data_IF_953850842407
#
_entry.id   IF_953850842407
#
_cell.length_a   1.000
_cell.length_b   1.000
_cell.length_c   1.000
_cell.angle_alpha   90.00
_cell.angle_beta   90.00
_cell.angle_gamma   90.00
#
_symmetry.space_group_name_H-M   'P 1'
#
loop_
_entity.id
_entity.type
_entity.pdbx_description
1 polymer ?
#
# COMPACT_ATOMS: atom_id res chain seq x y z
N UNK A 1 -31.47 19.73 -27.19
CA UNK A 1 -30.39 19.27 -26.04
C UNK A 1 -30.25 20.33 -25.19
N UNK A 2 -30.45 19.82 -23.58
CA UNK A 2 -30.37 20.57 -23.09
C UNK A 2 -28.76 20.52 -22.87
N UNK A 3 -27.81 21.98 -22.69
CA UNK A 3 -26.84 22.11 -21.90
C UNK A 3 -26.68 21.81 -20.40
N UNK A 4 -26.18 20.62 -20.00
CA UNK A 4 -25.83 19.95 -18.63
C UNK A 4 -24.71 21.04 -19.00
N UNK A 5 -24.73 22.01 -17.89
CA UNK A 5 -23.87 22.65 -16.90
C UNK A 5 -22.67 22.37 -16.21
N UNK A 6 -21.65 21.94 -17.01
CA UNK A 6 -20.56 21.23 -15.72
C UNK A 6 -19.93 22.92 -15.23
N UNK A 7 -19.69 21.99 -14.00
CA UNK A 7 -19.39 23.43 -13.26
C UNK A 7 -18.00 22.52 -12.27
N UNK A 8 -16.46 22.76 -12.38
CA UNK A 8 -15.49 22.55 -12.04
C UNK A 8 -15.36 23.35 -10.84
N UNK A 9 -15.09 23.11 -9.69
CA UNK A 9 -15.20 23.68 -8.40
C UNK A 9 -13.43 23.69 -7.89
N UNK A 10 -12.78 24.74 -7.92
CA UNK A 10 -11.96 24.51 -7.02
C UNK A 10 -11.33 23.94 -5.87
N UNK A 11 -12.45 24.12 -4.85
CA UNK A 11 -12.80 23.29 -3.70
C UNK A 11 -12.24 21.97 -3.73
N UNK A 12 -12.17 21.00 -4.98
CA UNK A 12 -11.90 19.27 -4.97
C UNK A 12 -10.29 19.35 -4.76
N UNK A 13 -9.65 20.96 -4.98
CA UNK A 13 -7.92 20.24 -4.18
C UNK A 13 -8.27 20.52 -2.78
N UNK A 14 -9.20 21.12 -1.94
CA UNK A 14 -9.24 21.40 -0.79
C UNK A 14 -9.46 19.74 -0.34
N UNK A 15 -10.43 18.85 -0.77
CA UNK A 15 -11.40 17.91 -0.94
C UNK A 15 -9.54 16.70 -0.91
N UNK A 16 -9.30 16.76 -1.82
CA UNK A 16 -8.27 16.11 -2.12
C UNK A 16 -7.06 15.66 -1.25
N UNK A 17 -6.61 17.33 -0.79
CA UNK A 17 -5.53 17.57 0.26
C UNK A 17 -5.85 16.69 1.49
N UNK A 18 -7.21 16.88 2.25
CA UNK A 18 -7.76 16.45 3.43
C UNK A 18 -7.97 15.12 3.23
N UNK A 19 -7.96 14.62 2.34
CA UNK A 19 -7.94 13.34 1.96
C UNK A 19 -6.74 12.43 2.01
N UNK A 20 -6.24 13.15 1.32
CA UNK A 20 -4.16 12.37 1.21
C UNK A 20 -3.68 12.77 2.97
N UNK A 21 -4.11 13.34 3.56
CA UNK A 21 -3.57 13.64 4.75
C UNK A 21 -3.99 12.48 5.67
N UNK A 22 -5.14 12.29 6.01
CA UNK A 22 -5.85 11.47 6.76
C UNK A 22 -5.06 10.28 6.02
N UNK A 23 -5.03 9.91 4.81
CA UNK A 23 -4.52 8.17 4.19
C UNK A 23 -2.61 8.56 4.74
N UNK A 24 -2.36 9.29 4.28
CA UNK A 24 -0.94 9.40 5.00
C UNK A 24 -0.57 9.10 6.57
N UNK A 25 -1.51 9.47 7.13
CA UNK A 25 -1.53 9.40 8.77
C UNK A 25 -1.43 8.32 8.96
N UNK A 26 -2.58 7.39 8.55
CA UNK A 26 -3.47 6.16 8.75
C UNK A 26 -1.92 4.69 8.36
N UNK A 27 -1.17 5.09 7.26
CA UNK A 27 -0.70 4.55 6.49
C UNK A 27 1.00 4.53 7.81
N UNK A 28 1.39 5.93 7.79
CA UNK A 28 2.46 6.24 8.77
C UNK A 28 2.23 5.42 10.26
N UNK A 29 0.87 5.25 10.96
CA UNK A 29 0.65 4.52 12.34
C UNK A 29 0.64 3.48 11.88
N UNK A 30 0.24 2.63 10.48
CA UNK A 30 0.71 1.03 10.56
C UNK A 30 2.06 1.03 10.01
N UNK A 31 2.87 1.07 9.52
CA UNK A 31 4.29 0.84 9.55
C UNK A 31 5.46 1.40 10.73
N UNK A 32 4.58 2.27 11.37
CA UNK A 32 5.38 2.45 12.73
C UNK A 32 6.53 2.13 13.98
N UNK A 33 5.68 0.63 13.86
CA UNK A 33 7.31 -0.28 14.85
C UNK A 33 7.78 -1.21 13.80
N UNK A 34 7.83 -1.07 12.53
CA UNK A 34 8.66 -1.57 11.40
C UNK A 34 10.22 -1.26 11.75
N UNK A 35 10.52 0.04 11.54
CA UNK A 35 11.78 0.49 11.73
C UNK A 35 12.31 0.51 13.15
N UNK A 36 11.52 0.11 14.40
CA UNK A 36 11.77 -0.39 15.76
C UNK A 36 11.58 -1.19 16.75
N UNK A 37 11.62 -2.52 15.49
CA UNK A 37 11.10 -3.62 16.14
C UNK A 37 12.08 -3.96 17.74
N UNK A 38 13.17 -3.89 18.19
CA UNK A 38 13.70 -4.78 18.49
C UNK A 38 13.30 -3.25 20.25
N UNK A 39 13.63 -1.75 20.07
CA UNK A 39 13.24 -0.99 20.95
C UNK A 39 11.94 -1.22 21.40
N UNK A 40 10.96 -1.75 21.03
CA UNK A 40 9.67 -2.15 21.11
C UNK A 40 9.33 -3.51 22.14
N UNK A 41 10.17 -4.70 21.45
CA UNK A 41 10.34 -5.45 22.24
C UNK A 41 10.87 -5.38 23.41
N UNK A 42 11.88 -4.81 23.95
CA UNK A 42 12.84 -4.24 24.75
C UNK A 42 11.58 -3.51 25.72
N UNK A 43 11.08 -2.07 25.05
CA UNK A 43 9.90 -1.21 25.87
C UNK A 43 8.66 -2.11 26.15
N UNK A 44 7.88 -3.37 25.78
CA UNK A 44 6.73 -4.04 25.85
C UNK A 44 7.04 -5.36 26.50
N UNK A 45 8.64 -6.16 26.41
CA UNK A 45 8.89 -7.51 27.14
C UNK A 45 8.29 -8.30 26.34
N UNK A 46 7.63 -8.38 25.00
CA UNK A 46 7.15 -8.97 24.03
C UNK A 46 8.16 -9.76 22.79
N UNK A 47 7.86 -10.62 22.31
CA UNK A 47 8.90 -11.43 21.22
C UNK A 47 8.64 -10.37 20.06
N UNK A 48 9.82 -10.61 19.12
CA UNK A 48 9.28 -9.88 17.49
C UNK A 48 8.20 -9.98 17.37
N UNK A 49 7.68 -11.47 17.18
CA UNK A 49 6.45 -11.52 16.53
C UNK A 49 5.37 -10.97 17.02
N UNK A 50 5.29 -10.76 17.93
CA UNK A 50 4.39 -9.72 18.90
C UNK A 50 4.24 -8.33 18.07
N UNK A 51 5.36 -7.84 18.27
CA UNK A 51 5.69 -6.48 17.54
C UNK A 51 5.42 -6.84 16.23
N UNK A 52 5.85 -7.72 15.44
CA UNK A 52 5.06 -7.98 14.06
C UNK A 52 4.00 -7.81 13.70
N UNK A 53 3.36 -8.76 14.45
CA UNK A 53 1.53 -8.62 14.81
C UNK A 53 1.19 -7.26 14.92
N UNK A 54 1.41 -6.21 15.00
CA UNK A 54 0.87 -4.74 15.03
C UNK A 54 0.66 -4.45 13.80
N UNK A 55 1.95 -5.02 12.75
CA UNK A 55 1.46 -4.36 11.19
C UNK A 55 0.61 -5.39 10.51
N UNK A 56 1.03 -6.99 11.01
CA UNK A 56 -0.27 -8.09 10.40
C UNK A 56 -1.10 -7.50 10.42
N UNK A 57 -1.51 -7.36 11.71
CA UNK A 57 -3.39 -7.10 12.36
C UNK A 57 -4.36 -6.28 11.13
N UNK A 58 -3.45 -5.40 10.40
CA UNK A 58 -4.14 -4.08 9.23
C UNK A 58 -4.50 -5.29 7.97
N UNK A 59 -3.65 -6.20 7.65
CA UNK A 59 -3.74 -6.95 6.47
C UNK A 59 -4.86 -8.30 6.94
N UNK A 60 -4.80 -8.45 8.36
CA UNK A 60 -6.42 -9.66 8.39
C UNK A 60 -7.42 -8.66 8.76
N UNK A 61 -7.08 -7.72 9.18
CA UNK A 61 -8.78 -6.61 9.29
C UNK A 61 -8.66 -6.53 8.06
N UNK A 62 -8.24 -6.22 7.58
CA UNK A 62 -8.52 -5.81 5.55
C UNK A 62 -9.50 -6.87 4.84
N UNK A 63 -8.48 -7.97 5.37
CA UNK A 63 -9.34 -9.51 4.63
C UNK A 63 -10.93 -9.36 4.85
N UNK A 64 -11.52 -8.84 6.16
CA UNK A 64 -12.32 -9.13 6.62
C UNK A 64 -13.40 -7.96 6.05
N UNK A 65 -12.88 -6.67 6.32
CA UNK A 65 -13.79 -5.24 6.75
C UNK A 65 -13.38 -4.99 4.79
N UNK A 66 -12.50 -5.25 4.27
CA UNK A 66 -12.62 -4.34 2.48
C UNK A 66 -13.81 -4.40 2.06
N UNK A 67 -14.70 -5.24 2.15
CA UNK A 67 -15.97 -5.59 1.48
C UNK A 67 -17.05 -5.04 2.50
N UNK A 68 -17.31 -5.15 3.23
CA UNK A 68 -18.43 -4.29 4.66
C UNK A 68 -18.07 -2.50 4.02
N UNK A 69 -16.64 -2.40 3.93
CA UNK A 69 -16.56 -0.70 4.10
C UNK A 69 -16.83 -0.19 2.47
N UNK A 70 -16.43 -1.03 1.46
CA UNK A 70 -16.66 -0.48 0.14
C UNK A 70 -18.40 -0.63 0.02
N UNK A 71 -18.92 -1.55 0.60
CA UNK A 71 -20.64 -1.26 0.57
C UNK A 71 -20.86 -0.32 1.29
N UNK A 72 -20.16 -0.21 2.45
CA UNK A 72 -20.67 1.63 3.18
C UNK A 72 -20.31 2.68 2.38
N UNK A 73 -18.97 2.77 1.63
CA UNK A 73 -18.37 3.68 1.16
C UNK A 73 -19.71 4.13 -0.21
N UNK A 74 -19.74 2.90 -0.62
CA UNK A 74 -20.88 3.05 -1.34
C UNK A 74 -22.33 3.51 -1.64
N UNK A 75 -22.76 3.09 -0.52
CA UNK A 75 -24.39 3.12 0.05
C UNK A 75 -24.92 4.55 0.15
N UNK A 76 -23.88 4.73 1.19
CA UNK A 76 -23.80 5.98 2.06
C UNK A 76 -22.45 7.60 1.88
N UNK A 77 -21.75 6.65 0.95
CA UNK A 77 -21.11 8.21 0.35
C UNK A 77 -19.60 8.37 1.22
N UNK A 78 -18.76 9.06 0.57
CA UNK A 78 -17.75 9.78 0.79
C UNK A 78 -17.44 10.33 2.31
N UNK A 79 -18.35 10.96 2.52
CA UNK A 79 -18.73 11.49 3.89
C UNK A 79 -18.71 10.53 5.07
N UNK A 80 -19.73 9.45 5.10
CA UNK A 80 -20.15 8.92 5.92
C UNK A 80 -18.83 7.87 5.95
N UNK A 81 -18.50 7.11 4.83
CA UNK A 81 -17.30 6.02 4.60
C UNK A 81 -16.28 6.48 4.97
N UNK A 82 -15.34 6.57 4.27
CA UNK A 82 -13.77 8.01 4.96
C UNK A 82 -14.32 8.39 6.10
N UNK A 83 -15.59 9.19 6.49
CA UNK A 83 -15.58 9.62 8.00
C UNK A 83 -15.25 8.92 8.63
N UNK A 84 -15.85 7.68 8.35
CA UNK A 84 -15.69 6.23 9.58
C UNK A 84 -13.90 6.07 9.36
N UNK A 85 -13.62 5.58 8.49
CA UNK A 85 -12.17 5.60 8.90
C UNK A 85 -11.10 6.68 9.03
N UNK A 86 -11.75 7.72 8.87
CA UNK A 86 -11.11 9.25 9.57
C UNK A 86 -11.04 9.20 11.51
N UNK A 87 -12.18 9.00 11.55
CA UNK A 87 -12.74 8.89 13.18
C UNK A 87 -11.78 7.61 14.09
N UNK A 88 -12.07 6.03 13.40
CA UNK A 88 -11.35 5.29 13.75
C UNK A 88 -9.82 5.53 13.65
N UNK A 89 -9.64 6.36 12.37
CA UNK A 89 -8.05 6.42 12.81
C UNK A 89 -7.22 7.45 13.84
N UNK A 90 -8.65 8.87 14.02
CA UNK A 90 -7.97 9.43 14.88
C UNK A 90 -8.52 9.01 16.10
N UNK A 91 -9.07 8.28 16.96
CA UNK A 91 -9.94 8.18 17.82
C UNK A 91 -8.59 6.56 18.43
N UNK A 92 -8.51 6.03 17.82
CA UNK A 92 -7.85 4.83 18.13
C UNK A 92 -6.32 5.17 18.16
N UNK A 93 -5.80 5.96 17.31
CA UNK A 93 -4.73 6.86 17.15
C UNK A 93 -4.03 7.82 18.49
N UNK A 94 -5.01 8.55 18.81
CA UNK A 94 -4.72 8.84 20.41
C UNK A 94 -4.91 8.30 21.14
N UNK A 95 -5.76 6.56 21.44
CA UNK A 95 -5.77 5.93 22.20
C UNK A 95 -4.47 4.87 22.34
N UNK A 96 -3.70 4.74 21.36
CA UNK A 96 -2.51 3.88 21.38
C UNK A 96 -1.63 5.33 22.17
N UNK A 97 -1.59 6.32 21.97
CA UNK A 97 -1.04 7.29 22.35
C UNK A 97 -0.85 7.86 24.29
N UNK A 98 -2.19 7.16 24.64
CA UNK A 98 -2.95 7.23 25.83
C UNK A 98 -2.29 6.37 26.57
N UNK A 99 -1.92 4.98 26.04
CA UNK A 99 -1.95 3.96 26.62
C UNK A 99 -0.57 2.94 26.03
N UNK A 100 0.43 3.58 25.98
CA UNK A 100 2.19 3.68 25.42
C UNK A 100 2.62 2.70 26.35
N UNK A 101 2.02 2.08 27.54
CA UNK A 101 3.13 0.97 28.07
C UNK A 101 2.76 -0.34 28.36
N UNK A 102 1.20 -0.77 27.84
CA UNK A 102 0.27 -1.92 27.70
C UNK A 102 0.13 -2.53 26.39
N UNK A 103 0.94 -3.55 25.96
CA UNK A 103 0.97 -3.89 24.73
C UNK A 103 -0.78 -4.14 24.26
N UNK A 104 -1.53 -5.06 25.10
CA UNK A 104 -2.94 -5.69 24.50
C UNK A 104 -3.41 -4.17 24.54
N UNK A 105 -3.78 -3.49 24.88
CA UNK A 105 -4.57 -2.26 24.65
C UNK A 105 -3.78 -1.42 23.66
N UNK A 106 -2.45 -1.24 23.11
CA UNK A 106 -1.51 -1.17 21.94
C UNK A 106 -2.51 -1.86 21.07
N UNK A 107 -2.74 -3.17 21.15
CA UNK A 107 -2.43 -4.06 20.14
C UNK A 107 -4.35 -3.51 19.80
N UNK A 108 -5.13 -3.33 20.96
CA UNK A 108 -6.26 -3.24 20.76
C UNK A 108 -6.58 -1.96 20.02
N UNK A 109 -5.92 -0.90 19.82
CA UNK A 109 -5.69 0.53 19.28
C UNK A 109 -5.29 0.28 17.94
N UNK A 110 -4.45 -0.58 18.03
CA UNK A 110 -3.88 -0.82 16.28
C UNK A 110 -4.92 -1.47 15.57
N UNK A 111 -5.47 -2.42 15.88
CA UNK A 111 -6.67 -3.05 15.23
C UNK A 111 -7.97 -1.61 14.83
N UNK A 112 -8.32 -1.60 15.99
CA UNK A 112 -9.44 0.14 15.97
C UNK A 112 -8.55 0.70 14.78
N UNK A 113 -7.67 0.99 14.59
CA UNK A 113 -6.94 2.12 13.44
C UNK A 113 -6.73 1.21 12.06
N UNK A 114 -6.45 -0.07 11.95
CA UNK A 114 -6.75 -1.27 11.26
C UNK A 114 -7.90 -0.96 10.50
N UNK A 115 -8.94 -1.62 10.85
CA UNK A 115 -10.71 -0.99 10.82
C UNK A 115 -10.83 0.53 10.35
N UNK A 116 -10.07 1.57 10.38
CA UNK A 116 -10.21 2.35 9.30
C UNK A 116 -9.43 2.59 8.17
N UNK A 117 -8.58 1.85 8.00
CA UNK A 117 -7.57 1.58 6.83
C UNK A 117 -8.74 1.39 5.47
N UNK A 118 -9.52 0.34 5.31
CA UNK A 118 -10.06 -0.18 4.33
C UNK A 118 -11.39 1.21 3.54
N UNK A 119 -11.52 1.77 4.74
CA UNK A 119 -12.40 2.57 4.31
C UNK A 119 -11.72 4.37 3.66
N UNK A 120 -10.56 3.56 4.01
CA UNK A 120 -9.66 5.16 3.66
C UNK A 120 -9.63 4.83 2.07
N UNK A 121 -8.81 3.52 1.97
CA UNK A 121 -7.80 3.39 0.79
C UNK A 121 -9.28 2.86 -0.42
N UNK A 122 -9.77 1.97 -0.22
CA UNK A 122 -10.95 1.62 -1.14
C UNK A 122 -11.62 2.75 -1.81
N UNK A 123 -11.71 4.31 -0.67
CA UNK A 123 -12.77 5.44 -1.43
C UNK A 123 -11.60 6.16 -2.68
N UNK A 124 -10.21 6.10 -2.96
CA UNK A 124 -9.40 6.44 -3.88
C UNK A 124 -9.90 6.93 -4.92
N UNK A 125 -10.31 6.09 -5.92
CA UNK A 125 -11.37 6.35 -7.09
C UNK A 125 -12.45 6.41 -7.22
N UNK A 126 -13.30 6.54 -6.12
CA UNK A 126 -14.76 7.37 -5.54
C UNK A 126 -14.51 8.83 -5.45
N UNK A 127 -13.32 8.80 -4.55
CA UNK A 127 -13.32 10.49 -4.41
C UNK A 127 -12.73 11.21 -5.65
N UNK A 128 -11.77 10.98 -6.77
CA UNK A 128 -11.44 11.15 -7.73
C UNK A 128 -12.79 11.79 -8.68
N UNK A 129 -13.49 10.38 -8.92
CA UNK A 129 -14.75 10.31 -10.10
C UNK A 129 -15.74 11.15 -9.51
N UNK A 130 -16.21 11.60 -8.33
CA UNK A 130 -17.03 12.22 -7.54
C UNK A 130 -16.89 14.09 -8.07
N UNK A 131 -15.71 14.18 -7.38
CA UNK A 131 -14.86 15.90 -7.62
C UNK A 131 -13.86 16.24 -8.69
N UNK A 132 -13.63 15.02 -9.31
CA UNK A 132 -12.80 15.66 -10.73
C UNK A 132 -13.23 15.22 -12.11
N UNK A 133 -13.45 16.43 -12.92
CA UNK A 133 -13.42 16.07 -14.26
C UNK A 133 -12.69 14.67 -14.79
N UNK A 134 -13.63 13.84 -15.81
CA UNK A 134 -13.12 12.33 -16.49
C UNK A 134 -11.26 12.74 -16.38
N UNK A 135 -10.78 13.95 -17.49
CA UNK A 135 -9.64 14.17 -17.69
C UNK A 135 -8.65 14.39 -16.23
N UNK A 136 -9.14 14.80 -15.12
CA UNK A 136 -8.38 14.76 -14.00
C UNK A 136 -8.38 13.60 -13.33
N UNK A 137 -8.86 12.51 -13.34
CA UNK A 137 -9.40 11.47 -12.26
C UNK A 137 -8.39 10.41 -12.07
N UNK A 138 -7.52 10.40 -13.07
CA UNK A 138 -6.30 9.78 -13.13
C UNK A 138 -5.20 10.19 -11.98
N UNK A 139 -5.14 11.62 -11.90
CA UNK A 139 -3.80 12.25 -11.50
C UNK A 139 -4.66 12.49 -10.13
N UNK A 140 -6.19 12.79 -9.53
CA UNK A 140 -6.21 12.85 -8.24
C UNK A 140 -6.46 11.22 -7.50
N UNK A 141 -6.55 10.17 -8.44
CA UNK A 141 -6.27 8.85 -8.02
C UNK A 141 -5.00 8.45 -7.91
N UNK A 142 -4.42 8.83 -8.40
CA UNK A 142 -2.89 8.68 -8.46
C UNK A 142 -2.28 9.29 -7.18
N UNK A 143 -2.40 10.78 -6.85
CA UNK A 143 -2.12 11.78 -5.67
C UNK A 143 -2.54 10.85 -4.40
N UNK A 144 -3.99 10.47 -4.59
CA UNK A 144 -4.83 9.89 -3.26
C UNK A 144 -3.77 8.53 -2.93
N UNK A 145 -2.94 7.62 -4.13
CA UNK A 145 -1.89 6.09 -3.93
C UNK A 145 -0.76 6.47 -3.47
N UNK A 146 -0.21 8.36 -3.74
CA UNK A 146 0.74 8.60 -3.50
C UNK A 146 0.99 9.25 -1.88
N UNK A 147 -0.27 9.37 -1.72
CA UNK A 147 -0.12 9.76 -0.09
C UNK A 147 0.16 8.77 0.72
N UNK A 148 -0.36 7.46 0.46
CA UNK A 148 -0.06 6.30 1.11
C UNK A 148 1.48 5.95 1.63
N UNK A 149 2.17 5.99 0.13
CA UNK A 149 3.42 6.17 0.49
C UNK A 149 4.11 7.42 0.74
N UNK A 150 3.79 8.23 0.87
CA UNK A 150 4.18 9.32 1.62
C UNK A 150 4.25 9.00 2.75
N UNK A 151 2.86 8.66 3.99
CA UNK A 151 2.59 8.40 5.05
C UNK A 151 3.69 7.00 5.03
N UNK A 152 3.78 5.99 4.93
CA UNK A 152 5.09 4.93 5.06
C UNK A 152 6.19 5.68 4.86
N UNK A 153 6.81 6.08 3.84
CA UNK A 153 8.09 7.48 3.92
C UNK A 153 8.34 7.95 5.31
N UNK A 154 7.36 8.66 6.15
CA UNK A 154 7.50 9.64 7.22
C UNK A 154 7.96 8.54 8.48
N UNK A 155 6.66 7.33 8.27
CA UNK A 155 6.97 6.46 9.53
C UNK A 155 8.11 5.63 9.67
N UNK A 156 8.79 4.91 8.15
CA UNK A 156 9.86 4.98 8.07
C UNK A 156 11.23 5.76 8.89
N UNK A 157 11.51 6.95 8.31
CA UNK A 157 12.18 7.93 8.68
C UNK A 157 12.26 8.70 10.05
N UNK A 158 10.85 8.98 10.60
CA UNK A 158 10.46 9.83 11.17
C UNK A 158 10.46 9.20 12.99
N UNK A 159 9.89 7.47 12.50
CA UNK A 159 9.69 7.16 13.95
C UNK A 159 10.92 6.49 14.84
N UNK A 160 11.96 6.17 14.25
CA UNK A 160 13.57 5.80 14.88
C UNK A 160 14.08 7.35 15.46
N UNK A 161 13.90 8.20 14.44
CA UNK A 161 14.59 9.48 15.31
C UNK A 161 13.68 9.92 15.92
N UNK A 162 12.29 9.91 16.37
CA UNK A 162 11.49 10.15 17.74
C UNK A 162 11.65 9.60 18.52
N UNK A 163 11.74 8.48 18.55
CA UNK A 163 12.34 7.31 19.71
C UNK A 163 13.33 7.49 20.38
N UNK A 164 14.75 7.51 19.55
CA UNK A 164 16.18 7.76 20.24
C UNK A 164 16.13 9.04 20.94
N UNK A 165 15.18 10.19 20.34
CA UNK A 165 15.05 11.68 21.33
C UNK A 165 14.08 11.69 22.38
N UNK A 166 13.69 10.67 22.38
CA UNK A 166 11.96 11.16 23.31
C UNK A 166 11.33 9.79 23.63
N UNK A 167 12.09 8.52 23.63
CA UNK A 167 11.26 7.24 23.41
C UNK A 167 9.80 6.81 23.30
N UNK A 168 9.50 5.66 23.21
CA UNK A 168 8.53 5.16 22.31
C UNK A 168 6.92 5.75 22.72
N UNK A 169 7.01 5.96 24.18
CA UNK A 169 5.79 6.44 24.79
C UNK A 169 5.39 8.00 24.13
N UNK A 170 6.45 8.85 23.92
CA UNK A 170 6.13 10.12 23.31
C UNK A 170 5.73 9.84 21.96
N UNK A 171 7.20 9.46 21.44
CA UNK A 171 6.40 9.30 19.95
C UNK A 171 5.14 8.67 19.82
N UNK A 172 4.21 7.72 20.40
CA UNK A 172 2.77 7.36 20.30
C UNK A 172 2.27 8.34 20.67
N UNK A 173 2.71 9.32 21.62
CA UNK A 173 1.55 10.29 21.85
C UNK A 173 1.42 11.69 21.13
N UNK A 174 2.62 11.68 20.14
CA UNK A 174 2.96 12.64 19.01
C UNK A 174 2.29 12.31 17.56
N UNK A 175 2.25 11.07 17.29
CA UNK A 175 1.50 10.37 16.70
C UNK A 175 0.12 10.32 16.58
N UNK A 176 -0.53 9.80 17.90
CA UNK A 176 -1.99 9.97 18.39
C UNK A 176 -2.47 11.44 18.39
N UNK A 177 -1.82 12.76 18.48
CA UNK A 177 -2.08 14.10 18.27
C UNK A 177 -2.23 14.23 16.87
N UNK A 178 -1.31 13.88 16.25
CA UNK A 178 -1.58 13.96 14.48
C UNK A 178 -2.80 13.22 14.09
N UNK A 179 -2.64 12.05 14.52
CA UNK A 179 -3.93 10.99 14.34
C UNK A 179 -5.42 11.98 14.41
N UNK A 180 -5.67 12.56 15.47
CA UNK A 180 -6.92 13.27 15.61
C UNK A 180 -7.04 14.44 14.80
N UNK A 181 -5.90 15.39 15.06
CA UNK A 181 -5.93 16.59 14.19
C UNK A 181 -5.90 16.43 12.39
N UNK A 182 -5.56 15.16 12.06
CA UNK A 182 -5.85 15.06 10.75
C UNK A 182 -7.60 14.44 10.40
N UNK A 183 -8.13 13.85 11.50
CA UNK A 183 -9.65 12.89 11.61
C UNK A 183 -10.34 14.30 11.60
N UNK A 184 -10.25 15.52 12.61
CA UNK A 184 -11.06 16.59 12.53
C UNK A 184 -10.65 17.84 11.14
N UNK A 185 -9.78 17.71 10.46
CA UNK A 185 -9.57 18.30 9.65
C UNK A 185 -10.48 17.88 8.78
N UNK A 186 -10.46 16.41 8.56
CA UNK A 186 -10.99 15.26 7.46
C UNK A 186 -12.62 16.00 7.50
N UNK A 187 -12.93 15.71 8.70
CA UNK A 187 -14.22 16.01 8.77
C UNK A 187 -15.36 17.39 9.13
N UNK A 188 -14.08 18.35 8.89
CA UNK A 188 -14.93 20.03 8.93
C UNK A 188 -15.11 19.95 7.74
N UNK A 189 -13.97 19.70 7.21
CA UNK A 189 -13.75 19.64 5.25
C UNK A 189 -14.47 19.06 4.40
N UNK A 190 -14.40 17.47 4.76
CA UNK A 190 -15.05 16.93 3.91
C UNK A 190 -16.48 16.98 3.79
N UNK A 191 -16.61 17.07 2.50
CA UNK A 191 -18.49 17.49 1.92
C UNK A 191 -18.38 15.90 0.66
N UNK A 192 -19.42 15.29 0.81
CA UNK A 192 -20.23 14.49 -0.23
C UNK A 192 -19.90 14.11 -1.78
N UNK A 193 -20.57 15.73 -2.15
CA UNK A 193 -20.48 16.27 -3.26
C UNK A 193 -19.94 17.47 -3.63
N UNK A 194 -19.47 18.20 -4.67
CA UNK A 194 -19.57 19.54 -5.50
C UNK A 194 -21.29 19.71 -5.40
N UNK A 195 -22.01 21.01 -5.78
CA UNK A 195 -23.25 21.58 -6.03
C UNK A 195 -23.46 21.28 -7.48
N UNK A 196 -22.43 21.29 -8.02
CA UNK A 196 -23.25 20.65 -10.01
C UNK A 196 -21.98 19.71 -10.26
N UNK A 197 -22.34 18.19 -10.97
CA UNK A 197 -21.67 17.62 -11.20
C UNK A 197 -20.44 17.87 -11.99
N UNK A 198 -18.98 17.61 -11.87
CA UNK A 198 -18.10 17.99 -13.06
C UNK A 198 -18.20 17.00 -14.24
N UNK A 199 -19.13 15.87 -14.42
CA UNK A 199 -19.10 15.59 -15.64
C UNK A 199 -20.82 15.15 -16.11
N UNK A 200 -20.96 14.29 -17.16
CA UNK A 200 -22.41 13.78 -17.58
C UNK A 200 -23.05 13.06 -16.46
N UNK A 201 -24.29 12.99 -16.66
CA UNK A 201 -24.88 11.57 -15.97
C UNK A 201 -24.64 10.32 -16.53
N UNK A 202 -24.28 9.27 -15.68
CA UNK A 202 -23.76 7.79 -16.66
C UNK A 202 -22.46 7.67 -16.61
N UNK A 203 -21.98 8.76 -15.99
CA UNK A 203 -20.20 8.74 -16.28
C UNK A 203 -19.91 8.12 -15.25
N UNK A 204 -20.65 8.04 -13.92
CA UNK A 204 -19.88 7.65 -12.54
C UNK A 204 -19.64 6.09 -13.30
N UNK A 205 -18.74 5.98 -11.59
CA UNK A 205 -18.02 4.64 -11.58
C UNK A 205 -18.54 3.69 -11.04
N UNK A 206 -19.16 2.27 -12.09
CA UNK A 206 -19.84 1.16 -11.83
C UNK A 206 -19.43 0.26 -10.74
N UNK A 207 -20.45 0.05 -9.49
CA UNK A 207 -20.27 -0.63 -8.16
C UNK A 207 -19.84 -2.10 -8.71
N UNK A 208 -19.31 -2.67 -7.71
CA UNK A 208 -18.64 -3.82 -7.80
C UNK A 208 -19.62 -4.97 -8.39
N UNK A 209 -19.30 -5.78 -9.26
CA UNK A 209 -20.07 -6.60 -9.89
C UNK A 209 -19.78 -7.97 -9.87
N UNK A 210 -20.52 -8.66 -8.92
CA UNK A 210 -19.67 -10.08 -8.44
C UNK A 210 -19.89 -10.88 -9.61
N UNK A 211 -20.98 -10.52 -10.65
CA UNK A 211 -20.94 -11.61 -12.17
C UNK A 211 -19.65 -11.98 -12.33
N UNK A 212 -18.70 -10.71 -12.40
CA UNK A 212 -17.13 -10.70 -13.01
C UNK A 212 -16.43 -11.73 -12.32
N UNK A 213 -16.69 -12.20 -11.25
CA UNK A 213 -15.47 -12.90 -10.43
C UNK A 213 -15.04 -14.61 -11.33
N UNK A 214 -16.29 -14.96 -11.67
CA UNK A 214 -16.04 -15.96 -12.60
C UNK A 214 -15.69 -16.46 -13.95
N UNK A 215 -14.82 -14.99 -14.38
CA UNK A 215 -14.86 -15.10 -16.04
C UNK A 215 -13.19 -13.91 -15.54
N UNK A 216 -12.91 -13.55 -14.58
CA UNK A 216 -11.13 -13.58 -13.73
C UNK A 216 -10.51 -15.05 -13.94
N UNK A 217 -11.02 -15.34 -12.81
CA UNK A 217 -10.28 -17.04 -12.70
C UNK A 217 -10.40 -17.84 -13.48
N UNK A 218 -11.47 -17.63 -14.68
CA UNK A 218 -11.32 -18.50 -16.07
C UNK A 218 -9.93 -17.84 -17.01
N UNK A 219 -9.59 -16.62 -16.69
CA UNK A 219 -8.13 -15.43 -17.46
C UNK A 219 -6.91 -16.73 -17.16
N UNK A 220 -6.09 -17.24 -17.69
CA UNK A 220 -4.96 -18.12 -17.63
C UNK A 220 -3.73 -16.68 -17.30
N UNK A 221 -4.02 -15.74 -18.14
CA UNK A 221 -3.24 -14.28 -18.24
C UNK A 221 -3.13 -13.29 -16.49
N UNK A 222 -4.40 -13.50 -16.27
CA UNK A 222 -5.04 -12.89 -14.99
C UNK A 222 -4.16 -13.94 -13.51
N UNK A 223 -4.50 -15.43 -13.83
CA UNK A 223 -4.45 -16.05 -12.32
C UNK A 223 -2.22 -16.14 -12.57
N UNK A 224 -1.74 -15.92 -13.53
CA UNK A 224 -0.59 -15.69 -13.47
C UNK A 224 0.02 -14.82 -12.67
N UNK A 225 -1.04 -13.25 -13.25
CA UNK A 225 -0.47 -12.28 -12.41
C UNK A 225 -1.18 -12.02 -11.26
N UNK A 226 -2.14 -12.45 -10.57
CA UNK A 226 -2.32 -12.88 -9.12
C UNK A 226 -0.67 -13.74 -8.37
N UNK A 227 -0.45 -14.37 -9.07
CA UNK A 227 0.64 -15.17 -8.33
C UNK A 227 1.91 -14.64 -8.59
N UNK A 228 2.33 -13.30 -9.75
CA UNK A 228 3.21 -12.56 -9.61
C UNK A 228 2.60 -11.37 -8.35
N UNK A 229 1.80 -10.91 -7.92
CA UNK A 229 0.92 -10.02 -7.20
C UNK A 229 0.98 -10.80 -5.81
N UNK A 230 0.84 -11.96 -5.57
CA UNK A 230 0.86 -12.82 -4.59
C UNK A 230 2.78 -12.94 -3.80
N UNK A 231 3.66 -12.63 -4.86
CA UNK A 231 4.91 -12.80 -4.46
C UNK A 231 5.47 -11.41 -3.92
N UNK A 232 4.92 -10.66 -5.47
CA UNK A 232 5.74 -9.15 -4.96
C UNK A 232 5.65 -8.23 -3.71
N UNK A 233 3.76 -8.25 -3.92
CA UNK A 233 3.18 -7.50 -2.53
C UNK A 233 3.33 -8.45 -1.10
N UNK A 234 3.56 -9.68 -1.22
CA UNK A 234 4.08 -10.44 -0.03
C UNK A 234 5.32 -10.20 0.48
N UNK A 235 6.55 -10.07 -0.20
CA UNK A 235 7.88 -9.89 -0.10
C UNK A 235 7.84 -8.26 0.27
N UNK A 236 7.48 -7.32 -0.25
CA UNK A 236 7.40 -6.04 0.19
C UNK A 236 6.82 -5.84 1.28
N UNK A 237 5.59 -6.25 1.66
CA UNK A 237 5.36 -6.16 3.18
C UNK A 237 5.53 -7.18 3.98
N UNK A 238 6.40 -8.12 3.87
CA UNK A 238 7.64 -8.65 4.91
C UNK A 238 9.36 -8.46 4.97
N UNK A 239 9.83 -7.83 3.71
CA UNK A 239 10.73 -7.27 3.95
C UNK A 239 10.49 -5.46 4.65
N UNK A 240 9.77 -4.57 4.24
CA UNK A 240 9.03 -3.11 5.06
C UNK A 240 8.90 -3.92 6.53
N UNK A 241 8.21 -4.97 6.55
CA UNK A 241 7.52 -5.34 8.58
C UNK A 241 9.12 -5.21 9.15
N UNK A 242 10.24 -6.11 8.73
CA UNK A 242 11.23 -6.81 9.44
C UNK A 242 12.03 -5.62 9.20
N UNK A 243 12.64 -4.73 8.44
CA UNK A 243 13.65 -3.76 8.08
C UNK A 243 14.50 -3.73 8.77
N UNK A 244 14.27 -3.74 10.72
CA UNK A 244 14.96 -3.54 11.65
C UNK A 244 15.66 -4.59 11.74
N UNK A 245 14.93 -6.22 12.13
CA UNK A 245 15.35 -7.25 12.29
C UNK A 245 16.21 -7.54 10.88
N UNK A 246 16.36 -7.20 9.50
CA UNK A 246 16.96 -7.38 8.28
C UNK A 246 18.58 -6.98 9.34
N UNK A 247 18.43 -5.96 9.32
CA UNK A 247 19.86 -4.81 9.38
C UNK A 247 20.41 -4.76 10.51
N UNK A 248 19.85 -5.04 11.56
CA UNK A 248 20.21 -5.02 13.28
C UNK A 248 21.33 -6.33 13.43
N UNK A 249 20.80 -7.51 12.76
CA UNK A 249 22.10 -8.20 13.20
C UNK A 249 23.57 -7.78 12.39
N UNK A 250 23.57 -7.23 11.37
CA UNK A 250 24.54 -6.96 10.64
C UNK A 250 25.57 -5.43 11.66
N UNK A 251 24.69 -4.85 12.32
CA UNK A 251 25.64 -4.21 13.56
C UNK A 251 24.79 -2.64 12.96
N UNK A 252 23.83 -2.86 12.46
CA UNK A 252 22.70 -1.44 12.09
C UNK A 252 22.26 -1.22 13.01
N UNK A 253 21.46 0.17 13.30
CA UNK A 253 21.18 1.09 13.89
C UNK A 253 19.58 0.89 13.59
N UNK A 254 18.79 0.95 14.70
CA UNK A 254 17.40 1.48 14.04
C UNK A 254 16.83 2.52 13.24
N UNK A 255 17.85 3.78 13.47
CA UNK A 255 17.53 4.88 12.50
C UNK A 255 18.41 4.86 11.25
N UNK A 256 18.98 4.07 10.96
CA UNK A 256 19.62 3.56 10.12
C UNK A 256 19.05 2.32 9.13
N UNK A 257 18.12 1.76 9.97
CA UNK A 257 17.40 1.02 9.60
C UNK A 257 15.68 1.50 9.14
N UNK A 258 15.00 2.74 9.41
CA UNK A 258 14.43 3.61 9.40
C UNK A 258 14.73 4.38 7.90
N UNK A 259 16.07 4.73 7.71
CA UNK A 259 16.50 5.71 6.62
C UNK A 259 16.50 4.42 5.50
N UNK A 260 16.81 3.06 5.65
CA UNK A 260 16.56 2.10 4.49
C UNK A 260 15.62 2.05 4.00
N UNK A 261 14.81 1.75 5.25
CA UNK A 261 13.14 1.81 4.72
C UNK A 261 12.56 2.78 4.11
N UNK A 262 12.99 4.37 4.73
CA UNK A 262 12.89 5.13 3.87
C UNK A 262 13.07 5.43 2.45
N UNK A 263 14.37 5.12 2.19
CA UNK A 263 14.77 5.03 0.99
C UNK A 263 14.27 3.90 -0.33
N UNK A 264 14.02 2.84 0.33
CA UNK A 264 12.78 2.04 -0.47
C UNK A 264 11.72 2.53 -0.84
N UNK A 265 10.84 3.10 0.43
CA UNK A 265 10.00 3.87 -0.56
C UNK A 265 9.99 4.70 -1.39
N UNK A 266 11.18 6.20 -0.96
CA UNK A 266 10.97 7.08 -1.97
C UNK A 266 11.94 6.51 -3.80
N UNK A 267 12.17 5.40 -3.38
CA UNK A 267 12.96 4.57 -4.69
C UNK A 267 11.35 4.34 -5.64
N UNK A 268 10.56 3.76 -4.47
CA UNK A 268 9.05 3.10 -4.92
C UNK A 268 8.38 4.30 -5.93
N UNK A 269 8.36 5.31 -4.79
CA UNK A 269 7.56 6.24 -5.16
C UNK A 269 8.42 7.24 -6.71
N UNK A 270 9.18 6.77 -7.20
CA UNK A 270 10.66 7.30 -8.40
C UNK A 270 10.20 6.07 -8.98
N UNK A 271 9.92 4.97 -9.08
CA UNK A 271 9.55 3.98 -9.62
C UNK A 271 8.57 3.82 -10.11
N UNK A 272 7.63 3.80 -9.15
CA UNK A 272 5.72 3.83 -9.94
C UNK A 272 5.65 5.16 -10.63
N UNK A 273 6.07 6.63 -10.66
CA UNK A 273 5.78 7.71 -11.31
C UNK A 273 7.06 7.13 -13.24
N UNK A 274 7.98 6.82 -13.05
CA UNK A 274 9.18 6.44 -14.10
C UNK A 274 8.35 5.04 -15.14
N UNK A 275 8.28 4.28 -14.64
CA UNK A 275 8.73 2.61 -15.54
C UNK A 275 6.83 2.56 -15.78
N UNK A 276 5.94 2.98 -14.85
CA UNK A 276 4.51 3.04 -15.94
C UNK A 276 4.20 3.69 -16.83
N UNK A 277 4.88 5.15 -17.09
CA UNK A 277 4.92 6.02 -18.14
C UNK A 277 5.32 5.77 -19.52
N UNK A 278 7.15 5.13 -19.21
CA UNK A 278 7.47 4.28 -20.29
C UNK A 278 6.73 3.29 -20.55
N UNK A 279 6.27 2.29 -19.86
CA UNK A 279 5.27 1.26 -20.51
C UNK A 279 4.05 1.93 -21.03
N UNK A 280 3.95 2.71 -21.12
CA UNK A 280 2.66 3.74 -21.57
C UNK A 280 3.18 3.86 -22.89
N UNK A 281 4.20 4.72 -23.23
CA UNK A 281 4.67 5.44 -23.87
C UNK A 281 5.35 4.35 -25.64
N UNK A 282 5.70 3.06 -24.86
CA UNK A 282 5.90 2.11 -25.78
C UNK A 282 4.78 0.65 -25.63
N UNK A 283 3.71 1.18 -25.13
CA UNK A 283 2.84 0.08 -25.63
C UNK A 283 3.03 -1.22 -25.07
N UNK A 284 3.70 -1.65 -23.92
CA UNK A 284 4.01 -2.94 -23.64
C UNK A 284 4.35 -2.40 -22.60
N UNK A 285 3.22 -3.64 -21.74
CA UNK A 285 3.16 -4.23 -19.92
C UNK A 285 4.02 -5.27 -19.68
N UNK A 286 3.92 -6.36 -20.52
CA UNK A 286 4.69 -7.74 -20.13
C UNK A 286 6.26 -7.55 -20.01
N UNK A 287 6.70 -6.77 -20.53
CA UNK A 287 8.54 -6.40 -21.05
C UNK A 287 8.83 -5.55 -19.24
N UNK A 288 7.32 -4.31 -18.96
CA UNK A 288 7.88 -3.93 -17.79
C UNK A 288 8.30 -4.05 -16.51
N UNK A 289 6.86 -5.62 -16.43
CA UNK A 289 6.92 -6.40 -15.35
C UNK A 289 8.00 -7.04 -14.75
N UNK A 290 8.66 -8.01 -16.36
CA UNK A 290 9.74 -8.52 -15.92
C UNK A 290 11.15 -7.46 -15.51
N UNK A 291 10.94 -6.82 -16.10
CA UNK A 291 12.28 -5.63 -15.62
C UNK A 291 12.21 -5.13 -14.09
N UNK A 292 10.92 -4.82 -13.79
CA UNK A 292 10.31 -4.41 -12.57
C UNK A 292 10.55 -5.86 -11.41
N UNK A 293 10.67 -6.92 -12.12
CA UNK A 293 10.81 -8.26 -10.90
C UNK A 293 12.04 -8.89 -11.34
N UNK A 294 13.21 -8.65 -12.40
CA UNK A 294 14.28 -8.60 -12.55
C UNK A 294 15.44 -7.54 -11.86
N UNK A 295 14.97 -6.61 -11.99
CA UNK A 295 15.65 -5.43 -10.91
C UNK A 295 15.23 -5.41 -9.43
N UNK A 296 13.77 -5.86 -8.98
CA UNK A 296 14.04 -6.00 -7.95
C UNK A 296 14.38 -6.81 -7.26
N UNK A 297 14.16 -8.73 -7.70
CA UNK A 297 15.64 -9.47 -7.17
C UNK A 297 17.03 -9.29 -6.95
N UNK A 298 17.18 -8.48 -8.13
CA UNK A 298 18.66 -8.15 -8.34
C UNK A 298 18.66 -7.61 -7.26
N UNK A 299 18.10 -6.34 -6.54
CA UNK A 299 18.15 -5.56 -5.76
C UNK A 299 17.76 -5.94 -4.02
N UNK A 300 16.99 -7.42 -4.25
CA UNK A 300 16.99 -8.18 -2.59
C UNK A 300 18.06 -9.11 -2.49
N UNK A 301 18.84 -9.32 -3.73
CA UNK A 301 20.14 -9.85 -3.65
C UNK A 301 21.08 -9.54 -2.83
N UNK A 302 21.24 -8.20 -3.19
CA UNK A 302 22.06 -6.89 -2.66
C UNK A 302 21.72 -6.66 -1.34
N UNK A 303 20.49 -6.54 -0.97
CA UNK A 303 19.67 -6.08 0.29
C UNK A 303 20.77 -7.36 0.94
N UNK A 304 20.22 -8.83 0.65
CA UNK A 304 20.60 -10.03 1.49
C UNK A 304 22.29 -9.59 2.13
N UNK A 305 22.99 -9.53 0.48
CA UNK A 305 24.53 -9.44 1.12
C UNK A 305 25.03 -8.38 1.22
N UNK A 306 25.00 -7.23 0.94
CA UNK A 306 25.51 -6.33 1.50
C UNK A 306 25.91 -6.06 3.03
N UNK A 307 27.40 -5.83 3.05
CA UNK A 307 27.81 -5.32 4.57
C UNK A 307 28.06 -3.81 4.58
N UNK A 308 28.19 -3.47 3.45
CA UNK A 308 28.36 -1.95 3.71
C UNK A 308 27.21 -1.15 3.85
N UNK A 309 27.09 -0.67 4.59
CA UNK A 309 25.81 0.89 4.56
C UNK A 309 25.21 1.17 3.25
N UNK A 310 26.08 2.14 2.32
CA UNK A 310 25.59 2.23 1.03
C UNK A 310 25.84 1.34 0.01
N UNK A 311 25.90 0.25 0.21
CA UNK A 311 25.19 -0.49 -0.73
C UNK A 311 24.36 -1.20 -0.20
N UNK A 312 23.61 -0.95 0.62
CA UNK A 312 22.31 -1.62 1.48
C UNK A 312 20.90 -0.40 1.39
N UNK A 313 21.88 0.76 1.13
CA UNK A 313 20.90 1.88 0.74
C UNK A 313 20.74 2.22 -1.10
N UNK A 314 21.51 1.84 -1.66
CA UNK A 314 21.48 1.69 -3.04
C UNK A 314 20.66 0.53 -3.25
N UNK A 315 20.81 -0.54 -2.34
CA UNK A 315 19.84 -1.97 -2.70
C UNK A 315 18.68 -1.61 -2.99
N UNK A 316 18.36 -1.08 -1.63
CA UNK A 316 16.79 -0.95 -0.68
C UNK A 316 15.92 0.03 -1.87
N UNK A 317 16.39 1.29 -2.60
CA UNK A 317 16.14 1.95 -2.92
C UNK A 317 15.34 1.60 -4.35
N UNK A 318 16.76 0.52 -4.97
CA UNK A 318 16.50 0.03 -5.86
C UNK A 318 15.44 -1.07 -6.36
N UNK A 319 15.46 -1.72 -4.65
CA UNK A 319 14.10 -2.74 -4.70
C UNK A 319 13.06 -2.10 -4.58
N UNK A 320 12.78 -1.12 -4.02
CA UNK A 320 11.46 -0.26 -3.84
C UNK A 320 11.57 0.29 -5.11
N UNK A 321 11.88 0.99 -6.23
CA UNK A 321 11.94 1.69 -7.40
C UNK A 321 11.64 0.37 -8.37
N UNK A 322 11.64 -0.24 -8.24
CA UNK A 322 11.46 -1.78 -9.36
C UNK A 322 10.34 -2.46 -9.02
N UNK A 323 10.08 -2.85 -7.38
CA UNK A 323 9.16 -3.30 -7.14
C UNK A 323 8.01 -2.95 -6.93
N UNK A 324 7.71 -1.60 -6.69
CA UNK A 324 6.70 -0.71 -6.54
C UNK A 324 6.23 -0.23 -7.74
N UNK A 325 7.15 -0.10 -8.79
CA UNK A 325 6.83 0.47 -10.26
C UNK A 325 5.79 -0.47 -11.27
N UNK A 326 6.02 -1.81 -10.36
CA UNK A 326 5.07 -2.65 -11.14
C UNK A 326 3.64 -3.17 -10.71
N UNK A 327 3.32 -2.34 -9.45
CA UNK A 327 2.24 -2.24 -9.35
C UNK A 327 0.73 -1.38 -10.14
N UNK A 328 1.42 -0.26 -10.54
CA UNK A 328 0.41 0.38 -11.50
C UNK A 328 0.67 -0.48 -13.24
N UNK A 329 1.69 -0.47 -13.09
CA UNK A 329 1.75 -1.57 -14.74
C UNK A 329 0.59 -2.62 -14.08
N UNK A 330 0.86 -3.64 -13.50
CA UNK A 330 0.28 -5.32 -13.18
C UNK A 330 -1.34 -4.35 -13.24
N UNK A 331 -1.95 -3.21 -12.18
CA UNK A 331 -2.96 -3.25 -11.82
C UNK A 331 -3.28 -3.08 -13.55
N UNK A 332 -2.62 -1.90 -14.29
CA UNK A 332 -3.21 -1.40 -15.97
C UNK A 332 -3.65 -2.92 -16.90
N UNK A 333 -2.56 -4.00 -16.39
CA UNK A 333 -2.25 -4.61 -17.41
C UNK A 333 -3.40 -5.62 -17.19
N UNK A 334 -4.04 -6.07 -15.47
CA UNK A 334 -5.06 -6.73 -14.98
C UNK A 334 -6.09 -6.42 -15.79
N UNK A 335 -6.70 -4.50 -15.19
CA UNK A 335 -7.92 -4.32 -16.07
C UNK A 335 -7.80 -4.99 -17.53
N UNK A 336 -6.99 -4.43 -18.76
CA UNK A 336 -6.86 -4.84 -19.81
C UNK A 336 -7.59 -6.32 -19.92
N UNK A 337 -6.94 -6.97 -19.14
CA UNK A 337 -7.15 -8.68 -19.94
C UNK A 337 -8.54 -9.12 -19.35
N UNK A 338 -8.82 -8.40 -18.30
CA UNK A 338 -10.20 -8.68 -17.46
C UNK A 338 -11.12 -8.12 -18.21
N UNK A 339 -11.20 -7.38 -19.16
CA UNK A 339 -12.21 -6.64 -19.60
C UNK A 339 -13.32 -7.24 -20.44
N UNK A 340 -14.65 -7.41 -20.18
CA UNK A 340 -15.23 -6.21 -19.55
C UNK A 340 -15.36 -5.89 -18.12
N UNK A 341 -14.76 -6.75 -17.32
CA UNK A 341 -14.80 -6.51 -16.24
C UNK A 341 -14.55 -5.45 -15.02
N UNK A 342 -15.01 -4.45 -14.11
CA UNK A 342 -14.81 -3.34 -13.23
C UNK A 342 -13.15 -3.42 -13.32
N UNK A 343 -12.63 -2.48 -13.45
CA UNK A 343 -10.96 -2.66 -12.72
C UNK A 343 -10.89 -2.40 -11.26
N UNK A 344 -12.02 -2.29 -10.61
CA UNK A 344 -12.05 -1.89 -9.31
C UNK A 344 -12.06 -3.52 -8.91
N UNK A 345 -12.69 -4.34 -9.70
CA UNK A 345 -12.99 -6.03 -9.13
C UNK A 345 -11.53 -6.22 -9.19
N UNK A 346 -10.87 -6.49 -10.63
CA UNK A 346 -9.75 -7.24 -11.04
C UNK A 346 -8.53 -6.44 -10.20
N UNK A 347 -8.66 -5.15 -9.76
CA UNK A 347 -7.61 -5.05 -8.81
C UNK A 347 -7.71 -4.85 -7.59
N UNK A 348 -8.89 -5.21 -6.93
CA UNK A 348 -8.99 -5.26 -5.69
C UNK A 348 -8.96 -6.84 -5.23
N UNK A 349 -9.12 -7.62 -6.20
CA UNK A 349 -8.42 -9.29 -6.32
C UNK A 349 -6.75 -9.28 -6.16
N UNK A 350 -6.26 -7.95 -6.92
CA UNK A 350 -4.61 -8.19 -6.81
C UNK A 350 -4.27 -7.85 -5.46
N UNK A 351 -5.35 -6.99 -4.56
CA UNK A 351 -4.86 -6.36 -3.34
C UNK A 351 -5.12 -7.44 -2.48
N UNK A 352 -6.00 -8.11 -2.24
CA UNK A 352 -6.31 -9.26 -1.46
C UNK A 352 -5.41 -10.15 -1.29
N UNK A 353 -4.89 -10.81 -2.24
CA UNK A 353 -4.19 -11.63 -2.31
C UNK A 353 -2.99 -11.42 -2.27
N UNK A 354 -2.46 -9.99 -2.15
CA UNK A 354 -0.91 -9.31 -1.21
C UNK A 354 -1.58 -9.00 0.17
N UNK A 355 -2.61 -9.08 0.47
CA UNK A 355 -2.87 -9.27 1.89
C UNK A 355 -2.39 -10.07 2.36
N UNK A 356 -2.84 -11.63 1.93
CA UNK A 356 -2.93 -12.97 2.23
C UNK A 356 -1.54 -13.84 2.30
N UNK A 357 -0.58 -12.54 0.91
CA UNK A 357 0.83 -13.36 1.31
C UNK A 357 1.86 -12.39 1.94
N UNK A 358 1.58 -11.19 2.70
CA UNK A 358 1.87 -10.42 3.47
C UNK A 358 1.54 -11.15 4.54
N UNK A 359 0.79 -11.50 5.09
CA UNK A 359 0.60 -12.20 6.53
C UNK A 359 1.22 -13.44 6.72
N UNK A 360 1.78 -14.48 5.26
CA UNK A 360 2.12 -15.51 5.23
C UNK A 360 3.90 -15.06 5.51
N UNK A 361 3.96 -14.18 4.48
CA UNK A 361 5.61 -13.99 4.58
C UNK A 361 6.28 -13.32 5.77
N UNK A 362 5.37 -12.69 6.33
CA UNK A 362 6.18 -12.25 7.61
C UNK A 362 5.79 -12.80 8.94
N UNK A 363 4.69 -13.95 8.63
CA UNK A 363 4.98 -14.96 9.52
C UNK A 363 5.79 -15.99 9.30
N UNK A 364 6.53 -16.29 8.36
CA UNK A 364 7.14 -17.11 7.50
C UNK A 364 8.65 -16.70 7.65
N UNK A 365 9.00 -15.86 7.35
CA UNK A 365 10.21 -14.72 7.25
C UNK A 365 11.04 -15.17 9.07
N UNK A 366 10.07 -14.71 10.13
CA UNK A 366 9.79 -14.95 11.61
C UNK A 366 10.59 -16.22 12.10
N UNK A 367 9.76 -17.54 11.38
CA UNK A 367 9.72 -18.87 11.63
C UNK A 367 10.97 -19.38 10.78
N UNK A 368 11.59 -18.89 9.67
CA UNK A 368 12.89 -19.05 9.75
C UNK A 368 14.30 -18.25 10.13
N UNK A 369 14.00 -17.19 10.74
CA UNK A 369 14.90 -16.48 11.19
C UNK A 369 15.62 -17.85 12.55
N UNK A 370 17.11 -17.11 12.07
CA UNK A 370 17.95 -17.95 13.01
C UNK A 370 17.76 -17.83 14.37
N UNK A 371 17.74 -18.79 15.25
CA UNK A 371 17.41 -18.52 16.56
C UNK A 371 19.06 -18.22 17.69
N UNK A 372 20.04 -18.56 17.24
CA UNK A 372 21.36 -18.11 17.33
C UNK A 372 21.68 -16.77 17.28
N UNK A 373 21.77 -16.54 16.14
CA UNK A 373 22.05 -14.98 15.48
C UNK A 373 21.17 -14.11 15.47
N UNK A 374 20.16 -14.17 15.29
CA UNK A 374 18.64 -13.47 15.03
C UNK A 374 18.88 -13.28 13.59
N UNK A 375 19.66 -13.63 12.38
CA UNK A 375 20.06 -13.61 11.15
C UNK A 375 18.26 -13.61 10.42
N UNK A 376 18.05 -12.85 9.15
CA UNK A 376 17.31 -13.03 8.97
C UNK A 376 17.63 -13.44 7.22
N UNK A 377 19.01 -13.93 7.02
CA UNK A 377 19.28 -14.00 5.54
C UNK A 377 18.75 -15.50 5.31
N UNK A 378 18.77 -16.44 5.91
CA UNK A 378 17.73 -18.08 5.07
C UNK A 378 16.37 -17.11 5.12
N UNK A 379 15.91 -16.41 5.45
CA UNK A 379 14.35 -16.02 4.71
C UNK A 379 14.71 -15.03 3.85
N UNK A 380 15.46 -14.50 3.84
CA UNK A 380 15.95 -13.28 2.55
C UNK A 380 15.98 -14.35 1.54
N UNK A 381 16.72 -15.39 1.15
CA UNK A 381 17.10 -16.09 0.70
C UNK A 381 15.62 -16.90 0.03
N UNK A 382 14.67 -17.51 0.70
CA UNK A 382 13.52 -18.12 0.32
C UNK A 382 13.17 -16.83 -0.84
N UNK A 383 12.80 -15.41 -0.15
CA UNK A 383 12.25 -14.47 -0.79
C UNK A 383 12.75 -14.30 -2.27
N UNK A 384 13.98 -14.30 -2.35
CA UNK A 384 14.68 -14.65 -3.37
C UNK A 384 14.31 -15.48 -4.51
N UNK A 385 14.56 -16.70 -4.05
CA UNK A 385 14.00 -17.76 -4.55
C UNK A 385 12.26 -17.23 -5.56
N UNK A 386 11.51 -17.15 -4.60
CA UNK A 386 10.04 -16.85 -4.77
C UNK A 386 10.05 -15.71 -5.66
N UNK A 387 10.68 -14.88 -5.53
CA UNK A 387 10.88 -14.03 -6.64
C UNK A 387 11.69 -13.98 -8.30
N UNK A 388 12.52 -14.64 -8.28
CA UNK A 388 13.18 -15.82 -9.04
C UNK A 388 11.99 -16.71 -9.92
N UNK A 389 11.55 -17.37 -8.90
CA UNK A 389 10.18 -17.92 -9.79
C UNK A 389 9.16 -17.34 -10.40
N UNK A 390 8.58 -16.37 -9.38
CA UNK A 390 7.46 -14.68 -10.03
C UNK A 390 7.87 -14.31 -11.32
N UNK A 391 9.63 -14.07 -11.64
CA UNK A 391 10.21 -13.31 -12.90
C UNK A 391 9.97 -14.24 -13.79
N UNK A 392 10.37 -15.73 -13.78
CA UNK A 392 9.99 -16.93 -14.18
C UNK A 392 8.49 -17.13 -15.03
N UNK A 393 7.90 -16.68 -14.15
CA UNK A 393 6.42 -16.98 -13.81
C UNK A 393 5.41 -15.57 -15.33
N UNK A 394 5.99 -14.59 -14.92
CA UNK A 394 5.81 -13.75 -15.60
C UNK A 394 5.80 -13.57 -17.30
N UNK A 395 7.51 -14.29 -17.60
CA UNK A 395 7.20 -15.08 -19.19
C UNK A 395 6.22 -16.00 -19.70
N UNK A 396 5.24 -16.58 -18.70
CA UNK A 396 3.82 -17.00 -19.23
C UNK A 396 2.85 -16.31 -19.47
N UNK A 397 2.94 -14.64 -18.76
CA UNK A 397 1.92 -13.70 -19.57
C UNK A 397 1.78 -13.07 -21.14
N UNK A 398 0.87 -13.19 -21.49
CA UNK A 398 0.78 -12.47 -22.84
C UNK A 398 0.74 -11.08 -23.00
N UNK A 399 0.86 -10.38 -23.68
CA UNK A 399 1.04 -9.25 -24.24
C UNK A 399 -0.74 -8.81 -24.55
N UNK A 400 -1.00 -7.45 -23.74
CA UNK A 400 -2.62 -7.58 -23.88
C UNK A 400 -3.00 -7.34 -24.95
N UNK A 401 -4.38 -7.55 -25.64
CA UNK A 401 -4.65 -7.24 -26.88
C UNK A 401 -5.25 -6.22 -27.33
N UNK A 402 -5.83 -5.72 -26.22
CA UNK A 402 -6.45 -3.92 -26.25
C UNK A 402 -5.13 -2.68 -26.43
N UNK A 403 -4.07 -3.14 -25.52
CA UNK A 403 -2.70 -2.34 -26.55
C UNK A 403 -2.17 -2.64 -28.27
N UNK A 404 -2.18 -3.65 -28.40
CA UNK A 404 -1.97 -3.92 -29.32
C UNK A 404 -3.07 -3.18 -30.81
N UNK A 405 -4.04 -2.72 -30.43
CA UNK A 405 -5.14 -2.38 -31.40
C UNK A 405 -5.87 -3.23 -31.85
N UNK A 406 -6.01 -4.82 -31.61
CA UNK A 406 -6.49 -6.06 -32.72
C UNK A 406 -7.87 -6.22 -31.90
N UNK A 407 -8.06 -5.17 -31.55
CA UNK A 407 -10.31 -5.24 -31.40
C UNK A 407 -10.53 -4.16 -32.43
N UNK A 408 -10.41 -3.82 -33.63
CA UNK A 408 -10.95 -3.23 -34.66
C UNK A 408 -11.85 -4.20 -35.70
N UNK A 409 -12.02 -5.70 -35.49
CA UNK A 409 -12.44 -6.27 -36.39
C UNK A 409 -13.12 -7.67 -36.23
N UNK A 410 -13.60 -7.64 -34.88
CA UNK A 410 -14.92 -8.10 -34.11
C UNK A 410 -15.88 -7.36 -33.20
N UNK A 411 -16.61 -7.15 -34.04
CA UNK A 411 -17.77 -6.83 -33.75
C UNK A 411 -19.02 -6.91 -35.14
#
# INVERSE_FOLDING_TARGET
MQKTDYKVYGYRWVMLSVYMIIIAVNQLLWITFAPITNEAVQHYGVSDLKIGFLSMCFMIVYLVVSIPASWIIDTYGIRVGVGTGAVLTGLFGLLRGLVPSNYNLLLMAQVGIAIGQPFLLNAITKVAARWFPIEERATASGLGTLSSYIGLLAGMILTPWLVSGSGISRMLYIYGIFALISAVVFIVFVRERPPVAPCSPGQEERALALDGLKLIFRNKNFNWLMFIFFIGLGVFNAVATWIENILRPRGFSSVQAGMTGGLMIAGGILGALILPVLSDHYRKRTPFIMIALAGATISLIGITVATNYFMVLISAMAFGFFLLSSGPIGFQYGAEITYPVSEGTSNGFLLLVGQISGILFIFGMNSFKSSITGSMTRPLVVMIILMSVSLLSSTRIRESSLIKGEHGHRL
#
